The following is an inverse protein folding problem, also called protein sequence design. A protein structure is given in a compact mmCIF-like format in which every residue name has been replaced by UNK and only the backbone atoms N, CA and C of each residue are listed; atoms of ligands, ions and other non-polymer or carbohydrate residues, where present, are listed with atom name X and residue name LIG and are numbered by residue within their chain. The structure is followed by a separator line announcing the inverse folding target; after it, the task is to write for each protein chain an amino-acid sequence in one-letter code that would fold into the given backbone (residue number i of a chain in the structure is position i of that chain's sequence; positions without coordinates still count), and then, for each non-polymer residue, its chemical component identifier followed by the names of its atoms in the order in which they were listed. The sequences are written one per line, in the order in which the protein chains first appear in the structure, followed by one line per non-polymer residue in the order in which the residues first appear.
data_IF_454287888989
#
_entry.id   IF_454287888989
#
_cell.length_a   1.000
_cell.length_b   1.000
_cell.length_c   1.000
_cell.angle_alpha   90.00
_cell.angle_beta   90.00
_cell.angle_gamma   90.00
#
_symmetry.space_group_name_H-M   'P 1'
#
loop_
_entity.id
_entity.type
_entity.pdbx_description
1 polymer ?
#
# COMPACT_ATOMS: atom_id res chain seq x y z
N UNK A 1 -41.73 -5.41 -12.92
CA UNK A 1 -40.47 -4.66 -13.67
C UNK A 1 -39.32 -5.45 -13.24
N UNK A 2 -39.29 -6.74 -12.77
CA UNK A 2 -38.29 -6.94 -12.39
C UNK A 2 -37.79 -9.04 -12.97
N UNK A 3 -38.97 -8.79 -13.83
CA UNK A 3 -38.21 -10.58 -14.48
C UNK A 3 -37.36 -10.36 -15.96
N UNK A 4 -37.54 -9.08 -16.74
CA UNK A 4 -36.75 -8.79 -17.91
C UNK A 4 -35.00 -8.84 -16.98
N UNK A 5 -34.46 -8.74 -16.04
CA UNK A 5 -32.96 -8.94 -15.51
C UNK A 5 -32.43 -10.38 -15.56
N UNK A 6 -33.10 -11.52 -15.64
CA UNK A 6 -32.49 -12.97 -15.32
C UNK A 6 -32.15 -13.23 -16.91
N UNK A 7 -32.65 -12.75 -18.04
CA UNK A 7 -32.96 -13.24 -19.11
C UNK A 7 -31.73 -12.62 -19.80
N UNK A 8 -31.04 -12.09 -19.57
CA UNK A 8 -29.74 -11.38 -20.13
C UNK A 8 -28.18 -11.72 -19.38
N UNK A 9 -28.24 -12.56 -18.08
CA UNK A 9 -27.11 -13.05 -17.02
C UNK A 9 -27.14 -14.57 -17.77
N UNK A 10 -28.58 -15.55 -17.88
CA UNK A 10 -28.24 -16.62 -19.02
C UNK A 10 -27.46 -16.54 -20.36
N UNK A 11 -28.00 -15.49 -21.05
CA UNK A 11 -27.44 -15.31 -22.54
C UNK A 11 -25.56 -15.41 -22.61
N UNK A 12 -25.48 -14.40 -21.63
CA UNK A 12 -24.03 -14.50 -21.47
C UNK A 12 -23.48 -15.45 -21.33
N UNK A 13 -23.46 -16.14 -20.08
CA UNK A 13 -23.42 -17.52 -19.90
C UNK A 13 -23.06 -18.54 -20.86
N UNK A 14 -23.87 -18.44 -21.98
CA UNK A 14 -24.30 -19.45 -23.04
C UNK A 14 -22.77 -19.33 -23.97
N UNK A 15 -22.49 -18.27 -24.28
CA UNK A 15 -21.73 -17.82 -25.12
C UNK A 15 -19.85 -17.55 -24.53
N UNK A 16 -19.99 -17.64 -23.34
CA UNK A 16 -18.38 -18.17 -22.87
C UNK A 16 -18.10 -19.64 -22.75
N UNK A 17 -19.39 -20.10 -23.00
CA UNK A 17 -18.99 -21.53 -22.78
C UNK A 17 -19.06 -22.12 -23.97
N UNK A 18 -19.10 -21.42 -25.11
CA UNK A 18 -18.95 -21.81 -26.81
C UNK A 18 -17.60 -21.34 -27.27
N UNK A 19 -16.85 -20.04 -26.65
CA UNK A 19 -15.78 -19.81 -26.60
C UNK A 19 -14.59 -20.47 -25.98
N UNK A 20 -15.15 -21.05 -24.91
CA UNK A 20 -14.39 -22.25 -23.84
C UNK A 20 -14.37 -23.40 -24.64
N UNK A 21 -14.90 -23.73 -26.11
CA UNK A 21 -15.32 -25.34 -27.00
C UNK A 21 -14.44 -25.22 -28.31
N UNK A 22 -13.63 -23.66 -28.74
CA UNK A 22 -13.05 -23.12 -29.52
C UNK A 22 -11.42 -23.09 -29.55
N UNK A 23 -11.05 -23.02 -28.24
CA UNK A 23 -9.29 -23.29 -27.97
C UNK A 23 -9.15 -24.39 -27.52
N UNK A 24 -9.79 -25.21 -26.88
CA UNK A 24 -9.41 -26.65 -26.43
C UNK A 24 -9.04 -27.65 -27.37
N UNK A 25 -9.54 -27.57 -28.35
CA UNK A 25 -9.74 -28.83 -30.01
C UNK A 25 -9.36 -28.38 -30.98
N UNK A 26 -7.74 -27.32 -30.67
CA UNK A 26 -6.31 -28.08 -31.74
C UNK A 26 -6.17 -29.16 -31.24
N UNK A 27 -6.64 -30.15 -31.38
CA UNK A 27 -6.48 -31.78 -31.67
C UNK A 27 -5.12 -31.58 -32.10
N UNK A 28 -4.12 -31.39 -32.16
CA UNK A 28 -2.87 -32.18 -33.69
C UNK A 28 -3.73 -33.57 -33.99
N UNK A 29 -4.41 -33.89 -34.65
CA UNK A 29 -4.70 -35.30 -35.04
C UNK A 29 -3.64 -35.20 -36.30
N UNK A 30 -2.17 -35.46 -35.64
CA UNK A 30 -1.29 -36.08 -36.72
C UNK A 30 -1.88 -37.33 -37.41
N UNK A 31 -2.07 -37.22 -38.66
CA UNK A 31 -2.74 -37.95 -39.64
C UNK A 31 -1.82 -39.09 -39.42
N UNK A 32 -2.59 -40.34 -39.10
CA UNK A 32 -2.30 -41.87 -38.81
C UNK A 32 -1.05 -42.73 -40.15
N UNK A 33 -1.62 -41.94 -41.43
CA UNK A 33 -0.67 -42.09 -42.42
C UNK A 33 0.21 -41.00 -43.23
N UNK A 34 0.33 -40.30 -42.60
CA UNK A 34 1.56 -39.08 -42.66
C UNK A 34 2.95 -40.07 -42.54
N UNK A 35 3.49 -39.86 -43.89
CA UNK A 35 4.97 -40.32 -43.84
C UNK A 35 5.39 -39.65 -43.48
N UNK A 36 6.20 -39.38 -42.46
CA UNK A 36 7.58 -38.99 -42.27
C UNK A 36 8.35 -38.55 -43.53
N UNK A 37 8.10 -37.98 -44.12
CA UNK A 37 8.88 -37.51 -44.92
C UNK A 37 10.70 -37.26 -44.45
N UNK A 38 11.27 -37.74 -44.34
CA UNK A 38 12.43 -37.30 -43.59
C UNK A 38 13.34 -37.27 -45.23
N UNK A 39 12.93 -36.20 -45.25
CA UNK A 39 13.59 -35.60 -46.43
C UNK A 39 15.38 -35.42 -46.10
N UNK A 40 16.18 -36.33 -46.80
CA UNK A 40 17.60 -36.43 -46.90
C UNK A 40 18.07 -35.33 -47.53
N UNK A 41 17.97 -33.97 -47.25
CA UNK A 41 18.58 -32.97 -47.73
C UNK A 41 20.15 -32.97 -47.30
N UNK A 42 21.06 -34.21 -48.07
CA UNK A 42 22.27 -34.05 -47.52
C UNK A 42 23.16 -33.35 -48.48
N UNK A 43 23.01 -32.17 -48.35
CA UNK A 43 23.45 -31.37 -48.71
C UNK A 43 25.01 -30.56 -47.63
N UNK A 44 25.94 -31.66 -47.45
CA UNK A 44 27.02 -31.12 -46.35
C UNK A 44 27.43 -32.39 -45.93
N UNK A 45 26.93 -33.52 -46.06
CA UNK A 45 27.82 -35.14 -45.34
C UNK A 45 28.56 -35.41 -46.31
N UNK A 46 30.00 -35.74 -46.25
CA UNK A 46 31.18 -36.26 -46.97
C UNK A 46 30.85 -37.82 -47.04
N UNK A 47 30.95 -38.13 -48.30
CA UNK A 47 30.40 -39.34 -48.77
C UNK A 47 31.07 -40.40 -48.38
N UNK A 48 31.93 -40.07 -47.44
CA UNK A 48 32.40 -41.06 -46.53
C UNK A 48 31.88 -41.98 -45.32
N UNK A 49 30.69 -40.99 -44.79
CA UNK A 49 30.11 -41.11 -43.53
C UNK A 49 28.67 -41.52 -44.01
N UNK A 50 27.95 -41.45 -44.85
CA UNK A 50 26.87 -41.77 -45.19
C UNK A 50 27.26 -43.24 -45.52
N UNK A 51 27.69 -44.08 -46.10
CA UNK A 51 28.37 -45.50 -46.00
C UNK A 51 28.45 -46.16 -45.04
N UNK A 52 29.07 -45.85 -43.55
CA UNK A 52 29.11 -46.43 -42.44
C UNK A 52 27.06 -46.86 -41.86
N UNK A 53 26.53 -45.36 -42.08
CA UNK A 53 25.44 -45.68 -41.44
C UNK A 53 24.10 -46.40 -42.23
N UNK A 54 24.28 -46.26 -43.25
CA UNK A 54 23.91 -47.31 -44.14
C UNK A 54 23.74 -48.97 -43.94
N UNK A 55 24.90 -49.23 -43.35
CA UNK A 55 25.92 -50.61 -43.14
C UNK A 55 24.97 -51.27 -41.58
N UNK A 56 24.70 -50.29 -40.94
CA UNK A 56 24.44 -50.81 -39.53
C UNK A 56 22.35 -50.68 -39.65
N UNK A 57 22.09 -49.64 -40.61
CA UNK A 57 20.60 -50.04 -40.60
C UNK A 57 19.76 -51.12 -41.47
N UNK A 58 20.31 -51.73 -42.34
CA UNK A 58 19.92 -52.61 -43.65
C UNK A 58 20.01 -54.15 -42.53
N UNK A 59 20.31 -54.41 -42.00
CA UNK A 59 20.37 -55.66 -41.00
C UNK A 59 19.80 -55.80 -39.92
N UNK A 60 18.38 -55.04 -39.83
CA UNK A 60 17.64 -55.24 -38.61
C UNK A 60 15.80 -55.38 -40.05
N UNK A 61 15.54 -56.73 -40.34
CA UNK A 61 14.40 -57.37 -40.45
C UNK A 61 13.51 -56.99 -38.96
N UNK A 62 13.22 -55.90 -38.60
CA UNK A 62 12.44 -55.85 -37.75
C UNK A 62 11.00 -56.02 -38.06
N UNK A 63 10.10 -57.13 -37.57
CA UNK A 63 8.47 -57.96 -38.07
C UNK A 63 7.97 -56.28 -37.50
N UNK A 64 6.42 -55.79 -38.43
CA UNK A 64 5.92 -54.84 -38.78
C UNK A 64 5.53 -54.99 -37.35
N UNK A 65 5.06 -55.68 -36.38
CA UNK A 65 4.80 -55.63 -34.55
C UNK A 65 5.96 -55.17 -34.04
N UNK A 66 7.07 -55.66 -33.82
CA UNK A 66 8.60 -55.07 -33.49
C UNK A 66 8.52 -53.18 -33.85
N UNK A 67 8.43 -52.94 -35.02
CA UNK A 67 8.37 -51.60 -35.60
C UNK A 67 7.04 -50.68 -34.72
N UNK A 68 5.83 -51.39 -34.38
CA UNK A 68 4.98 -50.84 -33.45
C UNK A 68 4.64 -50.87 -32.24
N UNK A 69 5.87 -51.58 -31.44
CA UNK A 69 5.93 -51.81 -30.41
C UNK A 69 6.81 -50.56 -29.54
N UNK A 70 7.77 -50.56 -30.28
CA UNK A 70 8.87 -49.29 -30.58
C UNK A 70 8.38 -47.82 -30.90
N UNK A 71 7.85 -48.12 -32.02
CA UNK A 71 6.62 -46.47 -31.57
C UNK A 71 5.62 -46.45 -30.66
N UNK A 72 5.14 -47.64 -30.30
CA UNK A 72 4.05 -47.39 -29.38
C UNK A 72 4.90 -46.88 -27.87
N UNK A 73 6.21 -47.52 -27.21
CA UNK A 73 6.88 -47.14 -26.22
C UNK A 73 7.44 -45.22 -26.66
N UNK A 74 7.90 -45.53 -27.84
CA UNK A 74 8.80 -43.78 -27.97
C UNK A 74 7.19 -42.75 -27.87
N UNK A 75 5.74 -43.33 -28.33
CA UNK A 75 4.80 -42.52 -28.41
C UNK A 75 4.39 -41.97 -26.61
N UNK A 76 4.66 -43.37 -26.08
CA UNK A 76 3.94 -43.52 -24.32
C UNK A 76 5.41 -42.47 -23.52
N UNK A 77 6.25 -42.55 -24.16
CA UNK A 77 7.69 -42.08 -23.16
C UNK A 77 7.50 -40.46 -23.32
N UNK A 78 7.25 -40.13 -24.87
CA UNK A 78 6.47 -38.74 -25.08
C UNK A 78 5.50 -37.62 -24.68
N UNK A 79 4.35 -38.96 -24.69
CA UNK A 79 3.33 -38.08 -23.77
C UNK A 79 3.50 -37.97 -22.52
N UNK A 80 4.25 -39.02 -22.30
CA UNK A 80 4.60 -38.54 -20.37
C UNK A 80 5.60 -37.68 -20.68
N UNK A 81 6.56 -37.08 -21.30
CA UNK A 81 7.32 -36.46 -21.13
C UNK A 81 6.45 -34.93 -21.67
N UNK A 82 5.78 -34.60 -22.95
CA UNK A 82 4.72 -33.49 -22.29
C UNK A 82 4.11 -33.38 -21.38
N UNK A 83 3.39 -34.60 -20.85
CA UNK A 83 2.47 -34.36 -19.34
C UNK A 83 3.13 -34.06 -18.50
N UNK A 84 4.45 -34.57 -18.23
CA UNK A 84 5.07 -34.02 -17.45
C UNK A 84 5.68 -32.41 -17.35
N UNK A 85 5.87 -32.04 -18.56
CA UNK A 85 6.51 -31.03 -18.98
C UNK A 85 5.49 -29.55 -19.20
N UNK A 86 4.09 -29.82 -18.98
CA UNK A 86 2.67 -29.07 -19.37
C UNK A 86 2.88 -29.09 -17.40
N UNK A 87 2.45 -29.93 -16.55
CA UNK A 87 2.34 -29.98 -15.50
C UNK A 87 3.05 -29.26 -14.90
N UNK A 88 4.86 -29.03 -14.90
CA UNK A 88 5.84 -28.06 -14.24
C UNK A 88 5.36 -26.72 -15.20
N UNK A 89 5.38 -26.41 -16.50
CA UNK A 89 4.94 -25.17 -16.91
C UNK A 89 3.78 -24.58 -15.95
N UNK A 90 2.83 -25.31 -15.51
CA UNK A 90 1.21 -25.44 -14.72
C UNK A 90 2.15 -24.60 -13.67
N UNK A 91 2.73 -25.42 -12.87
CA UNK A 91 3.29 -25.12 -11.56
C UNK A 91 4.05 -23.78 -11.38
N UNK A 92 4.89 -23.92 -11.95
CA UNK A 92 6.01 -22.49 -11.95
C UNK A 92 5.12 -21.18 -12.87
N UNK A 93 3.74 -21.39 -13.26
CA UNK A 93 2.84 -20.49 -13.62
C UNK A 93 1.74 -20.15 -12.73
N UNK A 94 1.60 -21.14 -11.67
CA UNK A 94 0.92 -20.97 -10.29
C UNK A 94 2.00 -20.11 -8.82
N UNK A 95 2.92 -20.65 -9.43
CA UNK A 95 4.21 -19.60 -8.31
C UNK A 95 4.33 -18.02 -8.62
N UNK A 96 4.33 -18.05 -10.03
CA UNK A 96 4.61 -16.63 -10.77
C UNK A 96 3.16 -16.16 -10.20
N UNK A 97 2.21 -16.51 -10.28
CA UNK A 97 1.10 -15.95 -9.93
C UNK A 97 0.52 -15.26 -8.44
N UNK A 98 1.60 -16.07 -7.36
CA UNK A 98 1.19 -16.07 -6.19
C UNK A 98 2.49 -15.00 -5.95
N UNK A 99 3.60 -14.86 -6.36
CA UNK A 99 4.73 -13.90 -6.84
C UNK A 99 4.02 -12.48 -7.03
N UNK A 100 3.47 -12.66 -7.85
CA UNK A 100 3.18 -11.31 -8.29
C UNK A 100 1.55 -10.85 -7.53
N UNK A 101 0.78 -11.18 -7.10
CA UNK A 101 -0.15 -11.08 -6.30
C UNK A 101 0.30 -10.43 -4.81
N UNK A 102 1.52 -11.02 -4.47
CA UNK A 102 2.29 -11.20 -3.34
C UNK A 102 2.78 -9.54 -3.59
N UNK A 103 3.28 -9.30 -4.41
CA UNK A 103 4.08 -8.06 -5.05
C UNK A 103 3.08 -7.03 -5.43
N UNK A 104 2.21 -7.40 -5.59
CA UNK A 104 1.21 -6.27 -6.13
C UNK A 104 0.34 -5.42 -4.53
N UNK A 105 0.25 -7.01 -3.88
CA UNK A 105 -0.41 -6.68 -2.21
C UNK A 105 -0.13 -5.60 -1.45
N UNK A 106 1.71 -6.06 -1.66
CA UNK A 106 2.58 -5.40 -1.03
C UNK A 106 2.69 -3.74 -1.76
N UNK A 107 2.51 -3.62 -2.66
CA UNK A 107 2.65 -2.41 -3.74
C UNK A 107 1.46 -1.32 -3.45
N UNK A 108 0.39 -1.74 -3.51
CA UNK A 108 -0.85 -1.28 -3.06
C UNK A 108 -0.37 -0.67 -1.57
N UNK A 109 -0.35 -1.54 -0.84
CA UNK A 109 -0.06 -0.88 0.45
C UNK A 109 0.85 -0.14 1.00
N UNK A 110 1.82 -0.01 0.37
CA UNK A 110 3.00 1.12 -0.07
C UNK A 110 2.54 2.42 -0.50
N UNK A 111 1.48 2.14 -1.82
CA UNK A 111 0.60 3.19 -2.17
C UNK A 111 0.43 3.83 -1.05
N UNK A 112 -0.81 3.07 -0.18
CA UNK A 112 -1.73 3.66 0.81
C UNK A 112 -1.09 4.34 1.83
N UNK A 113 0.30 3.64 2.16
CA UNK A 113 0.85 4.21 3.28
C UNK A 113 1.59 5.68 3.01
N UNK A 114 1.98 5.79 1.92
CA UNK A 114 2.78 7.13 1.59
C UNK A 114 1.71 7.75 1.12
N UNK A 115 0.34 7.63 0.81
CA UNK A 115 -1.08 8.37 0.84
C UNK A 115 -1.15 9.31 2.06
N UNK A 116 -1.40 8.04 3.39
CA UNK A 116 -1.74 8.74 4.34
C UNK A 116 -0.60 9.69 4.78
N UNK A 117 0.90 9.59 4.94
CA UNK A 117 2.37 10.05 4.95
C UNK A 117 2.07 11.61 4.79
N UNK A 118 1.76 11.59 3.19
CA UNK A 118 1.60 13.24 2.74
C UNK A 118 0.51 13.97 3.04
N UNK A 119 -0.32 13.44 3.98
CA UNK A 119 -1.41 14.02 4.37
C UNK A 119 -1.11 14.41 5.94
N UNK A 120 -0.39 13.75 6.78
CA UNK A 120 -0.11 13.72 8.31
C UNK A 120 1.54 15.09 7.83
N UNK A 121 2.10 15.33 7.08
CA UNK A 121 2.71 16.10 6.74
C UNK A 121 2.64 17.66 6.45
N UNK A 122 0.88 17.72 6.05
CA UNK A 122 0.61 19.08 5.83
C UNK A 122 -0.06 19.30 6.94
N UNK A 123 -0.39 18.28 8.09
CA UNK A 123 -0.69 19.12 9.19
C UNK A 123 -0.07 19.40 10.65
N UNK A 124 1.42 19.14 10.65
CA UNK A 124 2.51 19.31 11.32
C UNK A 124 3.01 20.90 11.20
N UNK A 125 3.44 21.52 12.53
CA UNK A 125 4.59 22.42 12.58
C UNK A 125 5.62 22.12 12.99
N UNK A 126 5.99 21.14 13.46
CA UNK A 126 6.68 20.93 14.30
C UNK A 126 7.92 20.11 13.24
N UNK A 127 9.04 20.59 13.05
CA UNK A 127 10.46 20.43 12.14
C UNK A 127 10.90 19.06 12.25
N UNK A 128 11.03 18.71 14.01
CA UNK A 128 11.50 17.65 14.40
C UNK A 128 10.81 16.15 14.58
N UNK A 129 9.98 16.23 14.54
CA UNK A 129 8.39 15.45 14.27
C UNK A 129 8.51 14.76 12.89
N UNK A 130 8.46 15.99 12.03
CA UNK A 130 8.51 15.87 10.71
C UNK A 130 9.65 15.25 9.99
N UNK A 131 10.56 15.34 10.64
CA UNK A 131 11.96 14.65 10.27
C UNK A 131 11.75 13.03 10.84
N UNK A 132 11.22 13.04 12.03
CA UNK A 132 10.68 12.01 12.77
C UNK A 132 9.89 10.60 11.93
N UNK A 133 9.05 11.38 11.27
CA UNK A 133 8.15 10.65 10.15
C UNK A 133 8.80 10.53 9.09
N UNK A 134 9.58 11.30 8.17
CA UNK A 134 10.58 10.98 6.97
C UNK A 134 11.44 9.85 7.17
N UNK A 135 12.00 9.61 8.57
CA UNK A 135 13.05 8.73 8.50
C UNK A 135 11.95 7.37 9.02
N UNK A 136 10.88 7.12 9.48
CA UNK A 136 10.31 6.08 9.92
C UNK A 136 9.82 5.31 8.30
N UNK A 137 9.57 6.54 7.32
CA UNK A 137 8.74 5.89 5.79
C UNK A 137 10.15 6.11 4.96
N UNK A 138 11.02 6.74 5.51
CA UNK A 138 12.34 6.24 4.70
C UNK A 138 12.83 4.25 4.88
N UNK A 139 11.99 4.43 6.35
CA UNK A 139 12.41 3.25 6.93
C UNK A 139 11.68 1.75 6.23
N UNK A 140 10.31 2.41 6.03
CA UNK A 140 9.29 1.64 5.29
C UNK A 140 9.84 1.09 4.19
N UNK A 141 10.33 1.96 3.36
CA UNK A 141 10.58 2.47 1.50
C UNK A 141 11.96 1.19 1.34
N UNK A 142 13.09 1.48 2.83
CA UNK A 142 13.95 0.45 2.33
C UNK A 142 13.76 -0.99 2.88
N UNK A 143 12.91 -1.18 4.02
CA UNK A 143 11.97 -2.72 3.95
C UNK A 143 11.45 -3.35 3.24
N UNK A 144 10.54 -2.48 2.83
CA UNK A 144 9.53 -2.81 1.46
C UNK A 144 10.84 -3.48 0.22
N UNK A 145 11.72 -2.56 -0.51
CA UNK A 145 13.13 -3.07 -1.32
C UNK A 145 13.74 -4.24 -0.26
N UNK A 146 13.75 -4.72 0.71
CA UNK A 146 14.42 -5.55 1.30
C UNK A 146 13.51 -6.93 1.33
N UNK A 147 12.36 -6.66 1.33
CA UNK A 147 11.32 -7.85 1.41
C UNK A 147 11.32 -7.98 -0.60
N UNK A 148 11.13 -7.46 -1.28
CA UNK A 148 11.57 -7.85 -2.69
C UNK A 148 12.30 -8.19 -2.98
N UNK A 149 13.58 -8.00 -2.12
CA UNK A 149 15.04 -8.31 -2.75
C UNK A 149 15.24 -9.92 -2.30
N UNK A 150 14.78 -10.15 -1.19
CA UNK A 150 13.92 -11.53 -0.58
C UNK A 150 12.85 -12.38 -1.33
N UNK A 151 12.26 -12.05 -1.58
CA UNK A 151 11.11 -12.72 -2.40
C UNK A 151 11.44 -12.81 -3.93
N UNK A 152 12.61 -12.16 -4.33
CA UNK A 152 13.27 -12.77 -5.21
C UNK A 152 14.28 -13.58 -5.44
N UNK A 153 14.75 -14.12 -4.32
CA UNK A 153 15.77 -14.91 -3.59
C UNK A 153 15.27 -15.93 -3.69
N UNK A 154 15.40 -17.35 -4.25
CA UNK A 154 15.08 -19.05 -3.92
C UNK A 154 15.14 -19.30 -2.63
N UNK A 155 16.04 -18.76 -2.13
CA UNK A 155 16.78 -19.43 -0.90
C UNK A 155 17.12 -18.67 0.47
N UNK A 156 16.43 -18.58 1.22
CA UNK A 156 16.95 -17.51 2.75
C UNK A 156 17.07 -18.39 3.58
N UNK A 157 18.92 -17.96 3.55
CA UNK A 157 19.47 -18.13 4.90
C UNK A 157 19.18 -17.85 5.72
N UNK A 158 19.35 -18.14 7.00
CA UNK A 158 19.84 -17.18 8.64
C UNK A 158 20.20 -15.82 8.78
N UNK A 159 21.11 -16.43 7.84
CA UNK A 159 22.50 -15.52 7.69
C UNK A 159 22.22 -13.93 7.18
N UNK A 160 21.17 -14.25 6.28
CA UNK A 160 21.12 -13.39 5.54
C UNK A 160 20.10 -11.65 6.14
N UNK A 161 19.75 -12.56 7.38
CA UNK A 161 18.60 -11.43 8.38
C UNK A 161 20.04 -9.95 8.64
N UNK A 162 21.32 -10.95 9.05
CA UNK A 162 22.30 -10.32 9.74
C UNK A 162 23.46 -9.59 8.83
N UNK A 163 22.67 -9.13 7.51
CA UNK A 163 23.24 -8.31 6.62
C UNK A 163 23.05 -6.56 6.81
N UNK A 164 24.45 -5.67 6.74
CA UNK A 164 24.13 -4.56 7.17
C UNK A 164 22.90 -3.83 6.75
N UNK A 165 22.17 -4.23 5.52
CA UNK A 165 20.81 -3.38 4.70
C UNK A 165 19.93 -3.49 5.85
N UNK A 166 19.96 -4.85 7.07
CA UNK A 166 18.67 -4.74 7.52
C UNK A 166 19.10 -4.51 8.57
N UNK A 167 19.78 -4.22 9.38
CA UNK A 167 20.90 -3.64 10.41
C UNK A 167 20.01 -1.78 10.01
N UNK A 168 20.47 -1.50 9.18
CA UNK A 168 20.67 -0.10 8.66
C UNK A 168 18.95 0.25 8.69
N UNK A 169 18.76 -0.50 8.06
CA UNK A 169 16.95 -0.40 8.22
C UNK A 169 16.41 -0.20 9.35
N UNK A 170 16.45 -0.60 10.23
CA UNK A 170 16.53 -1.30 11.75
C UNK A 170 17.24 0.02 12.78
N UNK A 171 17.65 0.37 12.18
CA UNK A 171 18.48 1.87 12.78
C UNK A 171 18.11 2.85 12.48
N UNK A 172 17.65 3.25 10.66
CA UNK A 172 16.69 4.53 10.45
C UNK A 172 15.28 3.78 11.11
N UNK A 173 14.77 2.81 11.34
CA UNK A 173 13.32 2.62 12.23
C UNK A 173 13.26 3.81 13.39
N UNK A 174 14.46 2.93 14.38
CA UNK A 174 14.93 3.67 15.91
C UNK A 174 15.16 5.08 16.42
N UNK A 175 16.06 5.16 14.65
CA UNK A 175 16.24 6.91 14.90
C UNK A 175 15.07 7.57 14.51
N UNK A 176 14.13 7.25 13.55
CA UNK A 176 12.73 7.90 13.46
C UNK A 176 12.20 7.98 14.62
N UNK A 177 11.65 7.05 15.68
CA UNK A 177 11.05 6.79 16.84
C UNK A 177 11.69 7.77 17.51
N UNK A 178 13.04 7.65 17.98
CA UNK A 178 13.49 8.53 18.88
C UNK A 178 13.39 10.12 18.47
N UNK A 179 13.13 10.69 17.18
CA UNK A 179 12.73 11.99 16.78
C UNK A 179 11.62 12.15 17.11
N UNK A 180 10.48 11.47 16.62
CA UNK A 180 9.09 11.37 16.88
C UNK A 180 8.52 12.01 18.94
N UNK A 181 9.64 10.84 19.17
CA UNK A 181 9.26 11.00 20.72
C UNK A 181 9.97 12.47 21.16
N UNK A 182 11.00 13.11 20.96
CA UNK A 182 11.54 14.04 20.78
C UNK A 182 10.78 15.30 20.24
N UNK A 183 10.40 15.10 19.37
CA UNK A 183 9.12 15.89 18.71
C UNK A 183 8.13 16.17 19.66
N UNK A 184 7.87 15.01 20.41
CA UNK A 184 6.13 14.77 20.98
C UNK A 184 6.39 15.71 22.11
N UNK A 185 7.55 15.42 22.85
CA UNK A 185 7.73 16.83 24.49
C UNK A 185 7.92 18.19 24.06
N UNK A 186 8.66 18.52 22.86
CA UNK A 186 8.28 19.78 22.65
C UNK A 186 7.37 20.48 22.26
N UNK A 187 6.05 19.60 21.42
CA UNK A 187 4.51 20.30 21.31
C UNK A 187 3.89 20.18 22.37
N UNK A 188 3.87 19.22 23.37
CA UNK A 188 3.50 19.45 24.90
C UNK A 188 3.61 20.22 26.00
N UNK A 189 5.95 20.74 26.32
CA UNK A 189 5.48 22.19 26.33
C UNK A 189 5.05 22.89 25.98
N UNK A 190 4.64 23.34 24.87
CA UNK A 190 3.93 24.78 24.50
C UNK A 190 3.01 24.59 24.63
N UNK A 191 2.18 23.47 24.39
CA UNK A 191 0.72 23.63 25.45
C UNK A 191 0.49 23.89 26.45
N UNK A 192 1.66 23.15 27.23
CA UNK A 192 1.47 23.45 28.91
C UNK A 192 1.62 25.05 29.28
N UNK A 193 2.48 25.20 28.17
CA UNK A 193 3.29 27.05 28.60
C UNK A 193 2.10 27.81 28.04
N UNK A 194 1.04 27.72 27.32
CA UNK A 194 0.04 28.36 26.95
C UNK A 194 -1.28 28.24 27.85
N UNK A 195 -1.08 26.83 28.28
CA UNK A 195 -2.71 27.10 29.45
C UNK A 195 -2.12 27.71 30.60
N UNK A 196 -0.68 27.76 30.61
CA UNK A 196 -0.36 28.40 32.25
C UNK A 196 -0.41 29.96 31.78
N UNK A 197 -0.54 30.73 30.73
CA UNK A 197 -0.66 31.68 30.17
C UNK A 197 -2.22 32.50 30.17
N UNK A 198 -2.87 30.88 29.69
CA UNK A 198 -4.38 31.21 29.63
C UNK A 198 -4.79 31.48 31.03
N UNK A 199 -4.61 30.49 32.24
CA UNK A 199 -5.10 30.52 33.76
C UNK A 199 -4.54 32.17 34.23
N UNK A 200 -2.96 32.78 34.10
CA UNK A 200 -2.92 33.59 34.18
C UNK A 200 -3.68 34.96 33.76
N UNK A 201 -3.93 35.09 32.57
CA UNK A 201 -4.87 35.99 32.08
C UNK A 201 -6.45 35.76 32.53
N UNK A 202 -6.99 35.05 32.89
CA UNK A 202 -8.17 34.60 33.33
C UNK A 202 -8.45 35.27 34.42
N UNK A 203 -6.89 35.15 35.73
CA UNK A 203 -6.57 35.30 36.87
C UNK A 203 -6.66 37.25 36.88
N UNK A 204 -6.32 37.57 35.65
CA UNK A 204 -6.45 39.00 35.60
C UNK A 204 -7.61 39.66 34.64
N UNK A 205 -8.37 38.94 34.20
CA UNK A 205 -9.48 39.48 33.48
C UNK A 205 -10.73 39.30 34.76
N UNK A 206 -10.53 38.42 35.74
CA UNK A 206 -11.14 38.46 37.07
C UNK A 206 -10.82 39.57 38.12
N UNK A 207 -9.87 39.80 38.57
CA UNK A 207 -9.18 40.95 38.88
C UNK A 207 -9.61 42.10 38.22
N UNK A 208 -9.61 42.54 36.96
CA UNK A 208 -10.57 43.47 36.07
C UNK A 208 -11.75 43.89 36.22
N UNK A 209 -12.58 43.06 36.30
CA UNK A 209 -13.85 42.24 36.63
C UNK A 209 -14.31 43.11 37.82
N UNK A 210 -12.99 42.55 39.00
CA UNK A 210 -13.41 43.24 40.40
C UNK A 210 -13.51 44.49 40.64
N UNK A 211 -12.14 45.28 39.92
CA UNK A 211 -11.87 46.38 40.12
C UNK A 211 -13.04 47.32 38.87
N UNK A 212 -13.61 46.86 38.34
CA UNK A 212 -14.57 47.40 37.22
C UNK A 212 -15.94 47.59 38.58
N UNK A 213 -16.42 46.35 39.04
CA UNK A 213 -17.55 46.16 40.12
C UNK A 213 -17.35 47.40 41.32
N UNK A 214 -15.42 47.57 41.80
CA UNK A 214 -15.68 48.69 42.54
C UNK A 214 -16.09 50.12 41.78
N UNK A 215 -15.11 50.23 41.01
CA UNK A 215 -15.67 51.42 40.84
C UNK A 215 -17.03 51.84 40.03
N UNK A 216 -17.56 50.96 39.74
CA UNK A 216 -18.76 51.00 39.33
C UNK A 216 -20.04 51.43 40.91
N UNK A 217 -19.56 51.30 42.19
CA UNK A 217 -20.13 51.28 42.98
C UNK A 217 -19.77 52.19 43.11
N UNK A 218 -18.38 52.97 43.80
CA UNK A 218 -17.74 54.44 43.86
C UNK A 218 -18.85 55.39 43.39
N UNK A 219 -18.89 55.21 41.58
CA UNK A 219 -19.50 56.28 40.75
C UNK A 219 -20.88 56.51 41.17
N UNK A 220 -21.56 55.42 41.74
CA UNK A 220 -22.94 55.29 42.52
C UNK A 220 -22.86 56.38 43.75
N UNK A 221 -21.86 56.22 44.56
CA UNK A 221 -21.91 56.86 45.94
C UNK A 221 -21.83 58.11 45.49
N UNK A 222 -20.52 58.49 44.80
CA UNK A 222 -20.42 59.80 44.12
C UNK A 222 -21.69 60.19 43.40
N UNK A 223 -22.80 59.86 42.49
CA UNK A 223 -23.72 60.48 42.18
C UNK A 223 -25.12 60.65 43.05
N UNK A 224 -25.19 59.69 44.28
CA UNK A 224 -25.97 59.47 44.90
C UNK A 224 -25.41 60.76 45.70
N UNK A 225 -23.99 61.13 46.38
CA UNK A 225 -23.91 62.53 47.08
C UNK A 225 -24.09 63.60 46.24
N UNK A 226 -23.47 64.05 44.95
CA UNK A 226 -23.84 64.98 44.13
C UNK A 226 -25.46 65.36 44.12
N UNK A 227 -26.14 64.46 43.61
CA UNK A 227 -27.79 64.45 43.99
C UNK A 227 -28.25 64.95 45.12
N UNK A 228 -27.42 64.20 46.02
CA UNK A 228 -28.36 65.09 47.89
C UNK A 228 -27.71 66.71 47.91
N UNK A 229 -26.55 66.82 47.70
CA UNK A 229 -26.17 68.07 47.07
C UNK A 229 -26.84 69.27 46.67
N UNK A 230 -26.89 68.58 45.28
CA UNK A 230 -27.82 69.33 44.16
C UNK A 230 -29.27 70.35 44.88
N UNK A 231 -30.21 68.91 45.61
CA UNK A 231 -31.25 68.75 46.26
C UNK A 231 -31.57 70.10 47.26
N UNK A 232 -30.00 69.69 48.13
CA UNK A 232 -29.88 70.72 49.70
C UNK A 232 -29.92 72.24 48.75
N UNK A 233 -28.97 72.34 48.14
CA UNK A 233 -29.05 73.74 47.57
C UNK A 233 -30.39 74.70 46.63
N UNK A 234 -31.06 73.62 46.24
CA UNK A 234 -32.59 74.10 45.63
C UNK A 234 -33.64 74.28 46.53
N UNK A 235 -33.23 73.88 47.91
CA UNK A 235 -34.25 73.36 48.75
C UNK A 235 -33.93 75.07 49.40
N UNK A 236 -32.23 75.62 49.70
CA UNK A 236 -31.92 76.58 50.53
C UNK A 236 -32.23 78.09 48.99
N UNK A 237 -32.22 77.84 48.25
CA UNK A 237 -32.66 78.63 47.24
C UNK A 237 -34.13 79.26 47.05
N UNK A 238 -34.66 78.09 47.47
CA UNK A 238 -36.54 77.95 47.44
C UNK A 238 -37.20 78.77 48.67
N UNK A 239 -35.91 78.68 49.82
CA UNK A 239 -35.93 79.50 51.33
C UNK A 239 -36.11 80.57 50.86
N UNK A 240 -34.34 81.14 50.51
CA UNK A 240 -34.39 82.14 50.15
C UNK A 240 -35.41 83.00 49.41
N UNK A 241 -35.93 82.57 48.00
CA UNK A 241 -36.86 82.76 47.36
C UNK A 241 -38.56 83.42 48.35
N UNK A 242 -38.52 82.44 49.61
CA UNK A 242 -40.10 83.11 50.36
C UNK A 242 -39.47 83.77 51.15
N UNK A 243 -38.32 84.27 51.51
CA UNK A 243 -37.86 85.31 52.59
C UNK A 243 -37.86 86.61 51.94
N UNK A 244 -37.70 86.77 50.45
CA UNK A 244 -37.96 87.93 49.29
C UNK A 244 -38.85 88.59 49.16
N UNK A 245 -40.13 87.44 49.55
CA UNK A 245 -40.98 87.66 49.14
C UNK A 245 -42.05 88.54 50.20
#
# INVERSE_FOLDING_TARGET
MSENKNKITEKNQAEEDEKAKIDGDALLTLDKNAELGIGNDMSGIDNESASNTKRLTSKLNLTDEQKQEVRALFRNDFDTSVTTLKEDIKKEGQEVKKDFLTIFGLFASFVTFLSIEVQVFKNKDNAVELIGICSISLSFVLFFALVINDIAKDKQEWKDFLKPSHLLNVAFLIVGIIFLLIGNSSSNSRVGTLQKQNETDRLKIDSLQQNIYGLKREIRVLDSSVSSQNKSLTDSLEELRKMIR
#
